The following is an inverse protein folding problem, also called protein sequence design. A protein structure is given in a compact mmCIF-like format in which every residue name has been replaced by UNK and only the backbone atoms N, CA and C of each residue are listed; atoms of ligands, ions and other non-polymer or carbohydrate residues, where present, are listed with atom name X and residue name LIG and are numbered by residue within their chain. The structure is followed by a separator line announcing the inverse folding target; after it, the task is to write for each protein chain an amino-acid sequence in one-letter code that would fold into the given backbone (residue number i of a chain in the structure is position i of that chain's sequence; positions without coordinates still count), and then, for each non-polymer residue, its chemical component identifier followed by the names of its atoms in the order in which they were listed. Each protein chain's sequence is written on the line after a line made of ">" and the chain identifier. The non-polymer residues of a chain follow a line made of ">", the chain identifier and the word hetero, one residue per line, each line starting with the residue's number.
data_IF_671788728746
#
_entry.id   IF_671788728746
#
_cell.length_a   1.000
_cell.length_b   1.000
_cell.length_c   1.000
_cell.angle_alpha   90.00
_cell.angle_beta   90.00
_cell.angle_gamma   90.00
#
_symmetry.space_group_name_H-M   'P 1'
#
loop_
_entity.id
_entity.type
_entity.pdbx_description
1 polymer ?
#
# COMPACT_ATOMS: atom_id res chain seq x y z
N UNK A 1 10.93 -7.64 1.99
CA UNK A 1 11.60 -6.95 2.59
C UNK A 1 10.53 -5.31 2.89
N UNK A 2 9.83 -5.48 4.30
CA UNK A 2 8.38 -4.02 4.18
C UNK A 2 9.24 -2.99 5.13
N UNK A 3 9.46 -1.53 4.59
CA UNK A 3 10.27 -1.13 5.02
C UNK A 3 9.48 0.14 5.47
N UNK A 4 8.97 0.80 6.78
CA UNK A 4 8.70 1.67 7.48
C UNK A 4 9.15 2.97 7.65
N UNK A 5 9.03 3.97 6.77
CA UNK A 5 9.48 4.99 6.88
C UNK A 5 9.07 6.51 7.82
N UNK A 6 9.42 6.72 9.04
CA UNK A 6 8.91 7.76 9.73
C UNK A 6 9.31 9.09 9.10
N UNK A 7 8.83 9.96 9.10
CA UNK A 7 9.12 11.26 8.25
C UNK A 7 9.09 12.27 9.73
N UNK A 8 10.22 12.80 10.15
CA UNK A 8 9.63 13.94 11.41
C UNK A 8 9.50 15.54 10.64
N UNK A 9 8.15 16.08 10.41
CA UNK A 9 7.83 17.27 10.93
C UNK A 9 6.65 17.05 11.93
N UNK A 10 6.19 18.58 12.60
CA UNK A 10 5.70 18.35 13.39
C UNK A 10 4.41 17.69 13.62
N UNK A 11 3.88 17.32 12.45
CA UNK A 11 2.97 16.13 12.89
C UNK A 11 3.44 14.88 11.85
N UNK A 12 3.76 13.74 12.91
CA UNK A 12 3.76 12.53 12.69
C UNK A 12 3.19 11.50 11.04
N UNK A 13 3.78 12.08 9.71
CA UNK A 13 3.29 11.33 8.79
C UNK A 13 3.91 10.12 8.95
N UNK A 14 3.10 8.67 9.03
CA UNK A 14 3.76 6.94 8.64
C UNK A 14 3.59 6.97 7.26
N UNK A 15 4.21 6.36 6.97
CA UNK A 15 4.98 5.91 5.40
C UNK A 15 5.47 4.75 5.80
N UNK A 16 4.46 3.20 4.92
CA UNK A 16 4.82 2.33 4.54
C UNK A 16 4.82 1.89 2.99
N UNK A 17 5.97 1.50 2.55
CA UNK A 17 5.82 0.96 1.08
C UNK A 17 5.91 -0.52 0.86
N UNK A 18 5.07 -1.12 0.27
CA UNK A 18 4.50 -2.95 0.58
C UNK A 18 4.42 -3.38 -0.77
N UNK A 19 5.30 -4.44 -0.82
CA UNK A 19 4.85 -4.96 -2.27
C UNK A 19 4.00 -5.72 -2.27
N UNK A 20 3.01 -5.98 -2.99
CA UNK A 20 1.79 -5.97 -3.49
C UNK A 20 2.07 -7.98 -4.70
N UNK A 21 1.30 -8.46 -4.62
CA UNK A 21 1.59 -9.96 -5.41
C UNK A 21 0.51 -10.75 -5.69
N UNK A 22 0.27 -10.80 -7.38
CA UNK A 22 -0.64 -11.36 -7.32
C UNK A 22 -0.44 -12.39 -8.39
N UNK A 23 -0.65 -13.61 -9.57
CA UNK A 23 -0.88 -14.54 -10.25
C UNK A 23 -0.13 -13.66 -11.47
N UNK A 24 -0.12 -12.37 -11.37
CA UNK A 24 0.06 -11.78 -13.01
C UNK A 24 1.74 -10.97 -12.09
N UNK A 25 2.18 -10.58 -11.31
CA UNK A 25 3.71 -9.93 -10.91
C UNK A 25 3.36 -9.21 -9.63
N UNK A 26 4.12 -8.22 -9.40
CA UNK A 26 4.42 -7.61 -8.40
C UNK A 26 4.30 -6.14 -8.41
N UNK A 27 3.44 -5.50 -7.46
CA UNK A 27 3.66 -3.95 -7.70
C UNK A 27 3.68 -3.37 -6.20
N UNK A 28 4.50 -2.00 -6.22
CA UNK A 28 4.16 -1.47 -4.94
C UNK A 28 3.38 -0.34 -4.47
N UNK A 29 2.70 -0.32 -3.63
CA UNK A 29 1.82 0.28 -2.93
C UNK A 29 2.56 1.00 -1.80
N UNK A 30 2.40 2.57 -1.62
CA UNK A 30 2.76 2.99 -1.11
C UNK A 30 0.91 3.49 0.14
N UNK A 31 1.76 3.29 1.33
CA UNK A 31 0.79 3.76 2.26
C UNK A 31 0.57 4.72 3.38
N UNK A 32 -0.42 5.62 3.41
CA UNK A 32 -0.09 6.68 4.64
C UNK A 32 -1.01 6.39 5.96
N UNK A 33 -0.57 7.00 6.66
CA UNK A 33 -0.89 7.16 8.20
C UNK A 33 -1.79 5.81 8.60
N UNK A 34 -2.96 5.73 8.73
CA UNK A 34 -4.55 4.76 9.13
C UNK A 34 -4.52 3.38 8.16
N UNK A 35 -3.85 4.20 6.54
CA UNK A 35 -3.90 2.97 6.05
C UNK A 35 -2.10 1.99 6.01
N UNK A 36 -1.22 2.37 6.79
CA UNK A 36 -0.43 1.45 7.36
C UNK A 36 -1.05 0.22 7.69
N UNK A 37 -1.73 0.00 8.81
CA UNK A 37 -2.54 -0.90 9.53
C UNK A 37 -3.16 -1.75 8.79
N UNK A 38 -3.39 -1.60 7.75
CA UNK A 38 -3.89 -2.47 6.60
C UNK A 38 -3.16 -3.73 6.12
N UNK A 39 -1.58 -2.74 5.85
CA UNK A 39 -0.97 -4.13 5.65
C UNK A 39 0.10 -4.70 6.49
N UNK A 40 -0.13 -5.59 6.63
CA UNK A 40 0.14 -7.06 7.53
C UNK A 40 0.32 -8.24 6.57
N UNK A 41 1.61 -9.10 7.09
CA UNK A 41 2.12 -10.54 6.53
C UNK A 41 0.73 -11.19 6.29
N UNK A 42 0.73 -11.90 4.62
CA UNK A 42 -0.46 -12.84 4.45
C UNK A 42 -1.71 -11.80 4.15
N UNK A 43 -1.95 -10.13 4.29
CA UNK A 43 -3.35 -9.82 4.42
C UNK A 43 -3.39 -9.28 2.50
N UNK A 44 -5.05 -9.82 2.31
CA UNK A 44 -5.17 -9.93 1.13
C UNK A 44 -5.70 -8.41 0.65
N UNK A 45 -5.23 -7.37 -0.04
CA UNK A 45 -5.70 -6.03 0.06
C UNK A 45 -6.57 -5.61 -1.33
N UNK A 46 -7.79 -4.98 -1.20
CA UNK A 46 -8.54 -4.23 -1.88
C UNK A 46 -8.46 -3.20 -2.00
N UNK A 47 -7.92 -2.56 -3.55
CA UNK A 47 -7.67 -1.43 -3.55
C UNK A 47 -8.80 -0.95 -4.55
N UNK A 48 -8.91 0.36 -4.26
CA UNK A 48 -9.59 1.22 -5.25
C UNK A 48 -9.37 2.88 -5.46
N UNK A 49 -9.92 2.56 -7.19
CA UNK A 49 -9.40 4.35 -7.42
C UNK A 49 -7.31 4.86 -6.80
N UNK A 50 -6.79 3.41 -7.34
CA UNK A 50 -5.38 3.57 -7.15
C UNK A 50 -4.88 4.22 -8.11
N UNK A 51 -4.12 5.27 -7.65
CA UNK A 51 -3.28 5.69 -8.83
C UNK A 51 -2.44 5.23 -8.95
N UNK A 52 -1.78 5.37 -10.22
CA UNK A 52 -0.69 3.69 -10.77
C UNK A 52 0.57 5.13 -11.41
N UNK A 53 2.10 5.09 -10.73
CA UNK A 53 2.96 5.90 -11.11
C UNK A 53 4.06 5.51 -11.85
N UNK A 54 4.96 5.71 -12.50
CA UNK A 54 5.65 5.30 -12.38
C UNK A 54 7.12 5.60 -11.18
N UNK A 55 7.90 4.97 -10.85
CA UNK A 55 8.72 5.69 -10.11
C UNK A 55 10.25 4.61 -10.10
N UNK A 56 11.09 4.88 -10.97
CA UNK A 56 12.59 4.83 -11.27
C UNK A 56 12.09 3.31 -12.10
N UNK A 57 12.42 2.25 -11.88
CA UNK A 57 12.20 1.18 -12.29
C UNK A 57 11.40 -0.13 -12.13
N UNK A 58 10.07 0.56 -11.29
CA UNK A 58 9.02 -0.12 -11.04
C UNK A 58 7.82 0.90 -11.17
N UNK A 59 6.53 -0.09 -11.62
CA UNK A 59 5.59 0.72 -10.96
C UNK A 59 4.98 0.61 -9.67
N UNK A 60 4.51 1.85 -9.06
CA UNK A 60 3.58 2.42 -7.93
C UNK A 60 2.51 2.77 -7.81
N UNK A 61 1.72 2.00 -6.98
CA UNK A 61 0.42 2.31 -6.55
C UNK A 61 0.03 3.55 -5.39
N UNK A 62 -0.63 4.61 -5.38
CA UNK A 62 -0.70 5.84 -4.60
C UNK A 62 -2.21 6.03 -4.16
N UNK A 63 -2.68 5.92 -3.15
CA UNK A 63 -3.73 6.32 -2.55
C UNK A 63 -3.98 7.80 -2.10
N UNK A 64 -4.81 8.15 -3.24
CA UNK A 64 -5.15 9.72 -3.10
C UNK A 64 -6.43 9.88 -2.70
N UNK A 65 -6.91 10.93 -2.28
CA UNK A 65 -7.99 11.47 -1.61
C UNK A 65 -9.44 10.71 -2.05
N UNK A 66 -9.74 10.20 -3.32
CA UNK A 66 -10.78 9.61 -3.96
C UNK A 66 -10.30 8.04 -3.88
N UNK A 67 -9.32 7.51 -3.09
CA UNK A 67 -9.13 6.25 -3.20
C UNK A 67 -9.06 5.02 -1.94
N UNK A 68 -8.83 3.98 -1.88
CA UNK A 68 -9.27 3.58 -0.56
C UNK A 68 -8.60 2.50 -0.82
N UNK A 69 -8.13 1.39 0.05
CA UNK A 69 -7.63 0.34 0.44
C UNK A 69 -8.16 -0.13 1.65
N UNK A 70 -8.32 -1.40 1.61
CA UNK A 70 -8.45 -2.54 2.94
C UNK A 70 -8.40 -3.53 2.72
N UNK A 71 -8.48 -4.32 3.73
CA UNK A 71 -8.23 -5.60 4.23
C UNK A 71 -9.52 -6.88 3.78
N UNK A 72 -8.96 -7.83 2.57
CA UNK A 72 -10.32 -8.68 1.73
C UNK A 72 -10.64 -9.41 3.29
N UNK A 73 -11.81 -9.39 3.75
CA UNK A 73 -12.59 -10.17 4.52
C UNK A 73 -13.11 -11.85 3.54
N UNK A 74 -12.56 -11.76 2.23
CA UNK A 74 -12.84 -13.30 1.74
C UNK A 74 -12.08 -14.10 2.13
N UNK A 75 -12.42 -15.04 3.10
CA UNK A 75 -11.62 -16.44 3.20
C UNK A 75 -11.71 -17.13 1.68
N UNK A 76 -10.67 -17.22 2.28
CA UNK A 76 -9.77 -18.54 0.70
C UNK A 76 -10.77 -19.71 1.36
N UNK A 77 -11.95 -20.12 0.60
CA UNK A 77 -12.11 -21.85 0.65
C UNK A 77 -11.02 -22.72 0.58
#
# INVERSE_FOLDING_TARGET
>A
MSGCYTGTNSNKIRIAEVDLADETGTIRLRLINDQCECAHENATLVIRNGLVMPSGNYLRIEIERSGSVKVSTVKKI
#
